data_IF_785939364795
#
_entry.id   IF_785939364795
#
_cell.length_a   1.000
_cell.length_b   1.000
_cell.length_c   1.000
_cell.angle_alpha   90.00
_cell.angle_beta   90.00
_cell.angle_gamma   90.00
#
_symmetry.space_group_name_H-M   'P 1'
#
loop_
_entity.id
_entity.type
_entity.pdbx_description
1 polymer ?
#
# COMPACT_ATOMS: atom_id res chain seq x y z
N UNK A 1 30.47 -12.99 -8.65
CA UNK A 1 29.49 -11.63 -7.98
C UNK A 1 30.02 -10.92 -6.67
N UNK A 2 30.41 -11.53 -5.72
CA UNK A 2 30.56 -11.41 -4.57
C UNK A 2 32.08 -10.96 -3.89
N UNK A 3 32.81 -12.16 -5.11
CA UNK A 3 34.44 -10.83 -5.53
C UNK A 3 34.21 -9.74 -5.54
N UNK A 4 33.10 -9.32 -6.53
CA UNK A 4 33.61 -7.96 -7.33
C UNK A 4 32.51 -6.71 -6.53
N UNK A 5 31.65 -7.65 -5.26
CA UNK A 5 31.38 -6.34 -4.88
C UNK A 5 32.24 -6.29 -3.43
N UNK A 6 32.94 -7.56 -3.37
CA UNK A 6 34.32 -6.79 -1.84
C UNK A 6 35.23 -6.24 -2.68
N UNK A 7 35.60 -6.17 -4.12
CA UNK A 7 36.35 -5.14 -4.11
C UNK A 7 35.85 -3.68 -4.33
N UNK A 8 34.70 -3.59 -4.55
CA UNK A 8 34.31 -2.03 -4.44
C UNK A 8 34.40 -1.61 -3.06
N UNK A 9 34.75 -3.03 -1.98
CA UNK A 9 34.77 -2.03 -0.47
C UNK A 9 36.47 -2.03 -0.40
N UNK A 10 37.42 -2.47 -1.22
CA UNK A 10 38.66 -2.96 -1.02
C UNK A 10 39.80 -1.71 -1.61
N UNK A 11 39.36 -1.22 -2.98
CA UNK A 11 39.77 0.11 -3.51
C UNK A 11 39.66 1.17 -2.77
N UNK A 12 40.42 2.46 -2.82
CA UNK A 12 40.44 3.26 -2.34
C UNK A 12 38.80 3.92 -2.41
N UNK A 13 38.00 3.61 -3.18
CA UNK A 13 37.22 4.18 -3.46
C UNK A 13 35.88 4.45 -2.54
N UNK A 14 35.53 6.06 -2.07
CA UNK A 14 34.57 6.61 -1.24
C UNK A 14 33.47 5.45 -0.97
N UNK A 15 33.36 4.86 -0.50
CA UNK A 15 32.20 4.31 -0.34
C UNK A 15 30.95 5.38 -0.04
N UNK A 16 30.33 4.60 -0.98
CA UNK A 16 28.82 5.77 -1.11
C UNK A 16 27.28 4.87 -0.72
N UNK A 17 26.35 5.46 -0.55
CA UNK A 17 25.16 4.54 -0.14
C UNK A 17 25.12 3.60 -1.69
N UNK A 18 25.36 4.00 -2.14
CA UNK A 18 24.98 3.42 -3.97
C UNK A 18 25.49 2.12 -3.33
N UNK A 19 27.32 2.18 -3.43
CA UNK A 19 28.32 1.12 -3.33
C UNK A 19 27.43 0.21 -2.16
N UNK A 20 27.01 0.09 -1.08
CA UNK A 20 26.54 -0.18 0.01
C UNK A 20 25.11 -1.16 -0.22
N UNK A 21 24.22 -0.72 -0.93
CA UNK A 21 23.37 -0.85 -1.60
C UNK A 21 23.31 -2.20 -2.44
N UNK A 22 24.26 -1.92 -3.71
CA UNK A 22 24.89 -2.86 -4.26
C UNK A 22 24.96 -4.43 -3.93
N UNK A 23 25.96 -4.02 -2.91
CA UNK A 23 26.89 -5.00 -2.22
C UNK A 23 25.61 -5.96 -1.24
N UNK A 24 24.69 -4.93 -0.53
CA UNK A 24 23.80 -5.97 0.30
C UNK A 24 23.03 -6.60 -1.09
N UNK A 25 22.38 -6.29 -1.79
CA UNK A 25 21.79 -6.65 -2.98
C UNK A 25 22.31 -8.34 -3.45
N UNK A 26 23.60 -7.59 -3.64
CA UNK A 26 24.59 -9.26 -4.62
C UNK A 26 24.88 -10.28 -3.07
N UNK A 27 24.81 -9.65 -2.00
CA UNK A 27 24.92 -10.89 -0.52
C UNK A 27 22.98 -11.71 -0.87
N UNK A 28 22.30 -10.60 -0.65
CA UNK A 28 21.02 -11.08 -0.78
C UNK A 28 20.34 -12.32 -1.98
N UNK A 29 20.74 -12.26 -3.14
CA UNK A 29 20.67 -12.74 -4.13
C UNK A 29 21.66 -14.41 -4.25
N UNK A 30 22.61 -14.55 -2.91
CA UNK A 30 22.73 -15.80 -2.34
C UNK A 30 21.85 -16.61 -1.73
N UNK A 31 20.62 -16.09 -0.79
CA UNK A 31 19.79 -16.64 -0.76
C UNK A 31 20.21 -17.83 0.99
N UNK A 32 22.07 -17.31 1.19
CA UNK A 32 22.47 -18.34 2.28
C UNK A 32 22.63 -17.59 3.41
N UNK A 33 22.77 -17.73 4.58
CA UNK A 33 22.58 -17.50 6.03
C UNK A 33 23.91 -16.46 6.07
N UNK A 34 25.13 -16.65 5.38
CA UNK A 34 26.35 -15.79 5.80
C UNK A 34 25.87 -14.49 4.34
N UNK A 35 25.10 -14.51 3.75
CA UNK A 35 24.43 -13.64 2.86
C UNK A 35 23.91 -12.79 3.57
N UNK A 36 22.99 -13.27 4.18
CA UNK A 36 22.11 -13.02 5.03
C UNK A 36 22.70 -11.66 6.30
N UNK A 37 23.65 -12.22 6.73
CA UNK A 37 24.55 -11.89 8.10
C UNK A 37 25.23 -10.59 7.46
N UNK A 38 26.34 -11.14 6.10
CA UNK A 38 26.77 -10.01 5.75
C UNK A 38 25.82 -8.86 5.25
N UNK A 39 24.98 -9.02 4.39
CA UNK A 39 23.92 -7.86 3.96
C UNK A 39 23.72 -7.26 5.13
N UNK A 40 22.81 -7.57 6.51
CA UNK A 40 22.68 -6.98 7.85
C UNK A 40 23.67 -6.22 8.14
N UNK A 41 25.16 -6.86 8.40
CA UNK A 41 26.28 -5.86 8.79
C UNK A 41 26.58 -4.41 8.14
N UNK A 42 26.41 -4.83 6.71
CA UNK A 42 26.66 -3.54 6.02
C UNK A 42 25.75 -2.58 5.71
N UNK A 43 24.75 -2.86 6.34
CA UNK A 43 23.20 -1.94 6.55
C UNK A 43 23.44 -0.86 7.52
N UNK A 44 24.13 -2.11 8.50
CA UNK A 44 24.53 -1.11 10.14
C UNK A 44 25.46 -0.64 9.78
N UNK A 45 26.41 -0.56 8.96
CA UNK A 45 27.50 0.05 8.76
C UNK A 45 27.36 1.67 7.64
N UNK A 46 26.56 1.29 6.41
CA UNK A 46 26.17 2.47 6.39
C UNK A 46 25.14 3.33 6.91
N UNK A 47 24.44 3.07 7.74
CA UNK A 47 23.80 3.41 8.57
C UNK A 47 24.67 4.42 9.69
N UNK A 48 25.76 3.59 10.50
CA UNK A 48 26.33 4.51 11.02
C UNK A 48 27.21 5.63 10.53
N UNK A 49 27.83 5.37 9.49
CA UNK A 49 28.36 5.81 9.06
C UNK A 49 27.89 7.07 8.34
N UNK A 50 27.06 6.72 7.20
CA UNK A 50 26.78 7.70 5.83
C UNK A 50 25.49 8.32 6.54
N UNK A 51 24.63 7.64 8.08
CA UNK A 51 23.16 8.04 8.16
C UNK A 51 22.13 7.62 7.22
N UNK A 52 22.33 6.68 6.63
CA UNK A 52 21.49 6.15 5.05
C UNK A 52 20.65 4.85 5.44
N UNK A 53 19.73 4.81 5.23
CA UNK A 53 18.77 3.26 5.68
C UNK A 53 18.32 3.00 4.24
N UNK A 54 18.60 3.26 3.26
CA UNK A 54 18.44 2.67 1.81
C UNK A 54 19.09 1.64 2.00
N UNK A 55 19.67 0.53 2.16
CA UNK A 55 20.83 -0.43 2.36
C UNK A 55 19.36 -1.56 3.22
N UNK A 56 19.19 -1.22 3.86
CA UNK A 56 18.03 -1.92 5.28
C UNK A 56 16.68 -2.08 4.32
N UNK A 57 16.27 -1.11 3.70
CA UNK A 57 15.06 -1.62 2.30
C UNK A 57 14.98 -2.62 1.65
N UNK A 58 16.23 -2.60 0.84
CA UNK A 58 17.14 -3.46 -0.10
C UNK A 58 16.91 -4.89 0.74
N UNK A 59 17.90 -5.00 1.71
CA UNK A 59 17.24 -6.21 2.18
C UNK A 59 16.42 -6.75 3.58
N UNK A 60 15.12 -5.61 3.69
CA UNK A 60 13.84 -6.04 4.07
C UNK A 60 13.27 -6.92 2.78
N UNK A 61 13.27 -5.92 1.94
CA UNK A 61 12.64 -6.24 0.33
C UNK A 61 12.69 -7.59 0.19
N UNK A 62 14.34 -7.77 -0.14
CA UNK A 62 14.81 -9.57 -0.21
C UNK A 62 14.34 -10.25 0.49
N UNK A 63 14.22 -10.05 1.56
CA UNK A 63 14.06 -11.07 2.85
C UNK A 63 12.46 -11.54 2.71
N UNK A 64 11.69 -10.30 2.68
CA UNK A 64 10.34 -10.91 1.93
C UNK A 64 10.16 -11.47 0.35
N UNK A 65 10.68 -11.13 -0.29
CA UNK A 65 10.46 -11.99 -1.54
C UNK A 65 11.19 -13.65 -1.46
N UNK A 66 12.12 -13.58 -0.74
CA UNK A 66 12.48 -15.24 -0.28
C UNK A 66 11.82 -15.54 0.60
N UNK A 67 10.54 -14.94 1.10
CA UNK A 67 9.90 -15.57 2.21
C UNK A 67 10.01 -15.83 3.54
N UNK A 68 11.55 -15.37 3.91
CA UNK A 68 12.14 -15.29 4.97
C UNK A 68 11.78 -14.52 6.19
N UNK A 69 10.55 -14.88 7.01
CA UNK A 69 9.86 -14.33 7.81
C UNK A 69 10.62 -14.11 8.93
N UNK A 70 11.50 -14.93 9.57
CA UNK A 70 12.22 -14.73 10.72
C UNK A 70 13.56 -13.42 10.12
N UNK A 71 13.92 -13.86 9.25
CA UNK A 71 14.76 -12.83 8.57
C UNK A 71 14.48 -11.46 8.78
N UNK A 72 13.20 -11.13 8.47
CA UNK A 72 12.73 -9.43 7.96
C UNK A 72 12.01 -9.19 9.65
N UNK A 73 11.88 -10.21 10.37
CA UNK A 73 11.29 -9.88 11.78
C UNK A 73 12.73 -9.24 12.46
N UNK A 74 13.91 -9.99 12.52
CA UNK A 74 15.24 -9.86 12.64
C UNK A 74 15.79 -8.48 12.44
N UNK A 75 15.61 -7.92 10.76
CA UNK A 75 15.78 -6.73 10.30
C UNK A 75 15.06 -5.48 10.97
N UNK A 76 13.44 -5.78 10.89
CA UNK A 76 12.51 -4.85 11.86
C UNK A 76 13.16 -4.85 13.24
N UNK A 77 13.43 -5.32 14.28
CA UNK A 77 13.98 -5.93 15.62
C UNK A 77 15.09 -4.83 15.54
N UNK A 78 15.83 -4.83 14.14
CA UNK A 78 17.33 -4.37 14.22
C UNK A 78 17.17 -2.49 13.88
N UNK A 79 15.98 -2.31 13.16
CA UNK A 79 15.71 -1.04 12.59
C UNK A 79 15.06 -0.07 13.52
N UNK A 80 14.04 -0.93 14.77
CA UNK A 80 13.55 -0.46 16.25
C UNK A 80 14.74 0.35 16.82
N UNK A 81 15.59 -0.19 17.28
CA UNK A 81 16.81 0.37 18.36
C UNK A 81 17.35 1.65 17.48
N UNK A 82 16.89 1.98 16.38
CA UNK A 82 17.65 3.44 15.76
C UNK A 82 16.59 4.56 15.89
N UNK A 83 17.12 5.44 16.28
CA UNK A 83 15.83 6.75 16.39
C UNK A 83 15.41 6.75 14.61
N UNK A 84 13.71 7.23 14.63
CA UNK A 84 13.54 7.48 13.22
C UNK A 84 14.46 9.02 13.20
N UNK A 85 14.80 9.29 12.31
CA UNK A 85 15.71 10.65 11.69
C UNK A 85 14.89 11.15 10.55
N UNK A 86 14.82 10.13 9.47
CA UNK A 86 13.95 10.72 8.17
C UNK A 86 13.02 10.40 8.11
N UNK A 87 12.37 10.40 7.18
CA UNK A 87 10.65 10.15 6.36
C UNK A 87 10.60 8.65 5.99
N UNK A 88 11.95 8.39 5.14
CA UNK A 88 12.50 7.12 4.57
C UNK A 88 12.90 6.00 5.74
N UNK A 89 13.46 6.42 6.94
CA UNK A 89 13.35 5.52 7.80
C UNK A 89 11.74 4.63 8.26
N UNK A 90 10.84 5.40 8.88
CA UNK A 90 9.57 5.00 9.29
C UNK A 90 8.75 4.67 7.93
N UNK A 91 9.51 4.87 7.07
CA UNK A 91 8.36 3.85 5.53
C UNK A 91 9.14 2.98 5.33
N UNK A 92 10.23 2.59 5.83
CA UNK A 92 11.14 1.34 5.78
C UNK A 92 10.32 0.15 6.35
N UNK A 93 9.63 1.14 7.67
CA UNK A 93 9.71 0.08 8.89
C UNK A 93 8.34 -0.33 8.68
N UNK A 94 7.23 0.57 8.71
CA UNK A 94 6.13 0.43 7.88
C UNK A 94 5.63 -0.45 6.82
N UNK A 95 6.53 -0.38 5.42
CA UNK A 95 6.59 -1.53 4.72
C UNK A 95 7.18 -2.59 5.15
N UNK A 96 8.18 -3.03 5.75
CA UNK A 96 8.18 -4.30 6.47
C UNK A 96 7.27 -5.10 7.36
N UNK A 97 6.39 -4.30 8.02
CA UNK A 97 5.77 -4.62 9.01
C UNK A 97 4.41 -5.32 8.11
N UNK A 98 3.63 -4.07 6.81
CA UNK A 98 3.00 -4.80 6.24
C UNK A 98 3.24 -5.68 5.79
N UNK A 99 4.54 -6.19 4.70
CA UNK A 99 4.89 -7.18 4.20
C UNK A 99 4.87 -8.75 4.86
N UNK A 100 5.09 -8.22 6.61
CA UNK A 100 4.72 -9.28 7.46
C UNK A 100 3.28 -9.70 7.81
N UNK A 101 2.59 -8.99 7.14
CA UNK A 101 1.00 -8.67 7.93
C UNK A 101 0.55 -8.10 9.05
N UNK A 102 1.42 -7.58 9.52
CA UNK A 102 1.51 -7.34 11.30
C UNK A 102 0.96 -5.74 10.69
N UNK A 103 -0.44 -5.62 10.21
CA UNK A 103 -0.63 -4.04 10.01
C UNK A 103 -0.73 -2.87 10.96
N UNK A 104 -1.55 -3.56 12.05
CA UNK A 104 -1.48 -2.97 13.72
C UNK A 104 -0.49 -2.02 13.98
N UNK A 105 0.73 -2.70 13.70
CA UNK A 105 2.04 -1.72 13.88
C UNK A 105 2.35 -0.92 12.95
N UNK A 106 2.03 -1.42 11.90
CA UNK A 106 2.04 -0.21 10.88
C UNK A 106 1.26 0.60 10.82
N UNK A 107 -0.12 0.71 11.30
CA UNK A 107 -1.18 1.60 11.76
C UNK A 107 -0.91 2.40 12.43
N UNK A 108 -0.03 1.89 13.35
CA UNK A 108 0.67 2.77 15.32
C UNK A 108 1.69 3.36 14.27
N UNK A 109 2.92 3.19 13.82
CA UNK A 109 3.50 3.31 13.57
C UNK A 109 3.25 5.17 12.10
N UNK A 110 1.89 4.64 11.77
CA UNK A 110 1.15 5.94 11.14
C UNK A 110 0.69 6.86 11.67
N UNK A 111 -0.13 6.04 12.79
CA UNK A 111 -0.64 6.74 13.37
C UNK A 111 -0.45 7.77 14.31
N UNK A 112 1.60 7.33 14.81
CA UNK A 112 2.26 8.50 15.75
C UNK A 112 3.03 9.37 14.97
N UNK A 113 2.60 9.75 13.25
CA UNK A 113 2.83 10.58 12.89
C UNK A 113 2.13 12.08 13.42
N UNK A 114 2.55 13.06 14.26
CA UNK A 114 2.14 14.09 14.45
C UNK A 114 1.84 15.36 13.45
N UNK A 115 0.37 15.87 12.77
CA UNK A 115 0.23 16.74 11.89
C UNK A 115 1.28 18.21 11.96
N UNK A 116 1.77 18.70 13.05
CA UNK A 116 2.51 19.64 13.40
C UNK A 116 4.08 19.49 13.26
N UNK A 117 4.36 18.55 13.16
CA UNK A 117 6.05 18.14 12.18
C UNK A 117 6.49 17.78 11.17
N UNK A 118 5.53 17.11 10.34
CA UNK A 118 5.84 16.66 8.82
C UNK A 118 5.23 17.36 7.99
N UNK A 119 5.27 18.36 7.59
CA UNK A 119 4.57 19.45 6.46
C UNK A 119 5.12 18.85 5.13
N UNK A 120 5.75 17.79 4.81
CA UNK A 120 5.82 17.11 3.47
C UNK A 120 6.59 15.73 3.60
N UNK A 121 5.70 14.70 3.88
CA UNK A 121 6.07 13.06 3.83
C UNK A 121 6.28 12.55 2.29
N UNK A 122 6.99 12.55 1.56
CA UNK A 122 7.13 12.33 0.46
C UNK A 122 7.98 11.12 0.64
N UNK A 123 6.55 10.01 0.13
CA UNK A 123 7.16 8.52 0.14
C UNK A 123 7.34 7.91 -1.19
N UNK A 124 8.78 7.80 -1.20
CA UNK A 124 9.19 7.00 -2.41
C UNK A 124 8.41 6.48 -3.24
N UNK A 125 8.15 6.80 -4.31
CA UNK A 125 6.85 5.91 -5.58
C UNK A 125 7.48 4.46 -5.50
N UNK A 126 8.80 4.11 -5.12
CA UNK A 126 9.49 3.08 -5.15
C UNK A 126 9.12 1.79 -3.74
N UNK A 127 9.22 2.68 -3.22
CA UNK A 127 8.55 1.98 -1.57
C UNK A 127 6.88 1.86 -1.76
N UNK A 128 5.86 2.79 -2.22
CA UNK A 128 4.69 2.23 -2.43
C UNK A 128 4.23 1.47 -3.25
N UNK A 129 5.07 0.89 -4.33
CA UNK A 129 5.32 -0.01 -5.60
C UNK A 129 4.99 -1.11 -4.75
N UNK A 130 5.47 -1.64 -3.80
CA UNK A 130 5.70 -2.83 -3.09
C UNK A 130 4.88 -2.89 -1.96
N UNK A 131 3.85 -2.15 -1.68
CA UNK A 131 2.93 -2.01 -0.84
C UNK A 131 1.67 -2.11 -1.44
N UNK A 132 1.40 -1.19 -2.98
CA UNK A 132 0.51 -1.69 -4.22
C UNK A 132 0.50 -2.51 -4.43
N UNK A 133 1.69 -3.45 -4.48
CA UNK A 133 1.58 -5.06 -5.08
C UNK A 133 0.85 -5.92 -4.12
N UNK A 134 1.44 -5.48 -2.70
CA UNK A 134 1.26 -6.13 -1.39
C UNK A 134 -0.61 -6.14 -1.52
N UNK A 135 -0.78 -4.87 -1.79
CA UNK A 135 -2.69 -4.83 -2.01
C UNK A 135 -3.57 -5.25 -3.13
N UNK A 136 -2.65 -5.17 -4.19
CA UNK A 136 -3.32 -6.07 -5.37
C UNK A 136 -3.28 -7.43 -5.13
N UNK A 137 -2.58 -8.40 -4.35
CA UNK A 137 -2.55 -9.83 -4.31
C UNK A 137 -3.44 -10.09 -2.86
N UNK A 138 -3.56 -9.15 -2.37
CA UNK A 138 -4.43 -9.41 -0.90
C UNK A 138 -6.22 -9.56 -1.24
N UNK A 139 -6.45 -10.68 -0.96
CA UNK A 139 -8.23 -11.24 -0.84
C UNK A 139 -8.71 -11.05 0.39
N UNK A 140 -8.34 -11.17 1.39
CA UNK A 140 -8.70 -11.12 2.90
C UNK A 140 -9.54 -10.05 2.77
N UNK A 141 -10.63 -9.51 2.98
CA UNK A 141 -10.92 -8.60 3.28
C UNK A 141 -10.80 -7.70 4.32
N UNK A 142 -10.45 -8.50 5.33
CA UNK A 142 -9.77 -7.33 6.66
C UNK A 142 -8.68 -7.19 6.58
N UNK A 143 -7.78 -7.99 5.97
CA UNK A 143 -5.93 -7.11 5.70
C UNK A 143 -6.36 -5.96 4.33
N UNK A 144 -7.48 -6.18 3.62
CA UNK A 144 -7.81 -4.90 2.43
C UNK A 144 -7.99 -3.25 3.51
N UNK A 145 -8.96 -4.04 4.37
CA UNK A 145 -9.14 -2.82 5.26
C UNK A 145 -7.94 -2.04 5.90
N UNK A 146 -7.58 -3.07 6.32
CA UNK A 146 -6.10 -1.93 7.36
C UNK A 146 -5.17 -1.54 6.53
N UNK A 147 -4.66 -1.98 5.49
CA UNK A 147 -4.21 -1.63 4.26
C UNK A 147 -4.71 -0.65 3.76
N UNK A 148 -6.12 0.21 3.75
CA UNK A 148 -6.89 0.92 2.94
C UNK A 148 -6.26 2.04 4.16
N UNK A 149 -7.17 1.71 5.65
CA UNK A 149 -6.70 2.67 7.03
C UNK A 149 -5.31 3.35 6.83
N UNK A 150 -4.19 2.51 6.52
CA UNK A 150 -2.76 2.83 6.58
C UNK A 150 -2.48 3.98 5.39
N UNK A 151 -2.93 3.48 4.32
CA UNK A 151 -3.05 4.33 2.71
C UNK A 151 -3.93 5.90 2.86
N UNK A 152 -4.80 5.54 3.81
CA UNK A 152 -5.91 7.08 4.04
C UNK A 152 -4.84 8.12 4.67
N UNK A 153 -4.16 7.22 5.94
CA UNK A 153 -3.50 8.13 7.15
C UNK A 153 -2.41 8.88 6.25
N UNK A 154 -1.55 8.02 5.58
CA UNK A 154 -0.53 8.28 4.51
C UNK A 154 -0.77 8.94 3.65
N UNK A 155 -1.96 9.11 3.20
CA UNK A 155 -2.40 10.34 1.87
C UNK A 155 -2.64 12.13 2.34
N UNK A 156 -3.43 11.38 3.95
CA UNK A 156 -3.67 12.50 4.89
C UNK A 156 -2.19 13.41 5.31
N UNK A 157 -1.52 12.46 6.03
CA UNK A 157 -0.15 13.11 6.42
C UNK A 157 0.96 13.59 5.22
N UNK A 158 0.65 13.09 4.02
CA UNK A 158 2.13 13.12 3.24
C UNK A 158 1.93 14.08 2.02
N UNK A 159 1.21 14.10 1.67
CA UNK A 159 0.76 14.64 -0.07
C UNK A 159 1.28 13.52 -1.37
N UNK A 160 0.74 11.85 -0.50
CA UNK A 160 1.22 11.51 -1.41
C UNK A 160 -0.24 10.60 -2.10
N UNK A 161 0.24 10.47 -3.50
CA UNK A 161 -1.49 10.25 -4.41
C UNK A 161 -1.34 9.16 -4.46
N UNK A 162 -1.42 7.64 -3.54
CA UNK A 162 -1.91 6.55 -3.95
C UNK A 162 -2.63 6.31 -5.25
N UNK A 163 -2.01 6.33 -6.40
CA UNK A 163 -2.84 5.65 -7.70
C UNK A 163 -3.82 4.44 -6.89
N UNK A 164 -3.37 3.47 -6.48
CA UNK A 164 -3.75 2.29 -6.17
C UNK A 164 -4.96 1.50 -5.63
N UNK A 165 -5.24 2.22 -4.48
CA UNK A 165 -7.13 2.34 -3.70
C UNK A 165 -7.94 1.98 -5.28
N UNK A 166 -7.88 2.91 -6.48
CA UNK A 166 -8.39 2.99 -7.34
C UNK A 166 -8.64 1.99 -8.27
N UNK A 167 -7.09 0.54 -8.77
CA UNK A 167 -7.04 -0.40 -9.49
C UNK A 167 -8.04 -1.45 -8.98
N UNK A 168 -7.84 -1.72 -7.36
CA UNK A 168 -8.09 -2.71 -7.24
C UNK A 168 -10.18 -2.22 -6.67
N UNK A 169 -10.21 -1.31 -6.73
CA UNK A 169 -11.87 -0.31 -6.51
C UNK A 169 -12.40 -0.72 -8.07
N UNK A 170 -11.85 -0.26 -9.17
CA UNK A 170 -12.36 -0.44 -10.12
C UNK A 170 -12.19 -1.58 -10.56
N UNK A 171 -11.80 -2.70 -10.45
CA UNK A 171 -11.87 -4.69 -10.42
C UNK A 171 -13.11 -4.97 -9.86
N UNK A 172 -13.15 -4.12 -8.77
CA UNK A 172 -14.36 -4.83 -8.05
C UNK A 172 -15.36 -4.07 -8.68
N UNK A 173 -16.12 -3.26 -9.02
CA UNK A 173 -16.54 -2.50 -9.83
C UNK A 173 -16.83 -3.04 -10.98
N UNK A 174 -16.14 -3.19 -11.59
CA UNK A 174 -15.89 -3.92 -13.02
C UNK A 174 -16.71 -5.30 -12.69
N UNK A 175 -16.12 -5.74 -11.59
CA UNK A 175 -17.11 -7.23 -11.18
C UNK A 175 -18.33 -7.32 -10.53
N UNK A 176 -18.66 -6.33 -10.23
CA UNK A 176 -20.06 -5.92 -9.71
C UNK A 176 -21.22 -5.42 -10.93
N UNK A 177 -20.52 -4.72 -11.70
CA UNK A 177 -21.43 -4.39 -13.70
C UNK A 177 -21.59 -5.81 -14.12
N UNK A 178 -20.76 -6.45 -14.07
CA UNK A 178 -20.36 -7.98 -14.81
C UNK A 178 -21.87 -8.98 -14.47
N UNK A 179 -21.77 -8.86 -12.07
CA UNK A 179 -22.40 -9.54 -11.98
C UNK A 179 -23.83 -9.38 -12.04
N UNK A 180 -24.31 -8.09 -11.96
CA UNK A 180 -25.05 -6.90 -11.84
C UNK A 180 -25.87 -7.59 -13.04
N UNK A 181 -24.90 -7.29 -14.27
CA UNK A 181 -25.81 -7.85 -16.10
C UNK A 181 -25.85 -9.29 -16.47
N UNK A 182 -25.24 -9.88 -14.99
CA UNK A 182 -25.88 -11.81 -15.30
C UNK A 182 -26.98 -11.95 -14.58
N UNK A 183 -27.06 -11.10 -13.53
CA UNK A 183 -28.15 -11.35 -12.65
C UNK A 183 -27.83 -12.25 -11.38
N UNK A 184 -26.59 -11.84 -10.93
CA UNK A 184 -26.17 -12.96 -9.87
C UNK A 184 -26.17 -12.42 -8.22
N UNK A 185 -27.48 -12.26 -7.57
CA UNK A 185 -27.77 -12.11 -6.70
C UNK A 185 -26.76 -11.90 -5.34
N UNK A 186 -26.41 -13.13 -5.44
CA UNK A 186 -25.79 -13.28 -3.87
C UNK A 186 -24.01 -12.43 -4.21
N UNK A 187 -23.22 -12.65 -5.30
CA UNK A 187 -22.14 -12.29 -5.65
C UNK A 187 -22.00 -11.06 -5.17
N UNK A 188 -23.39 -9.96 -6.30
CA UNK A 188 -23.65 -8.78 -6.20
C UNK A 188 -24.10 -8.18 -4.65
N UNK A 189 -25.05 -9.13 -4.00
CA UNK A 189 -25.01 -8.41 -2.69
C UNK A 189 -23.38 -8.74 -1.52
N UNK A 190 -22.69 -9.65 -1.59
CA UNK A 190 -21.82 -9.73 -1.51
C UNK A 190 -20.76 -8.70 -1.43
N UNK A 191 -20.58 -8.23 -3.17
CA UNK A 191 -19.72 -6.99 -3.51
C UNK A 191 -19.93 -5.89 -2.93
N UNK A 192 -21.70 -5.07 -2.60
CA UNK A 192 -22.20 -4.87 -2.54
C UNK A 192 -21.68 -3.96 -0.86
N UNK A 193 -21.64 -5.51 -0.20
CA UNK A 193 -21.64 -5.49 1.25
C UNK A 193 -20.12 -5.10 1.38
N UNK A 194 -19.42 -5.71 0.52
CA UNK A 194 -17.78 -5.19 0.77
C UNK A 194 -17.58 -3.70 0.36
N UNK A 195 -18.38 -2.40 -0.75
CA UNK A 195 -18.29 -1.20 -1.04
C UNK A 195 -18.95 -0.95 -0.38
N UNK A 196 -19.65 -1.21 0.60
CA UNK A 196 -20.63 -0.06 1.94
C UNK A 196 -19.73 0.63 2.30
N UNK A 197 -18.59 0.48 2.61
CA UNK A 197 -17.24 1.17 3.32
C UNK A 197 -16.82 2.45 2.70
N UNK A 198 -16.97 2.37 1.30
CA UNK A 198 -15.77 2.51 0.15
C UNK A 198 -17.07 3.87 -0.93
N UNK A 199 -17.52 5.05 -0.33
CA UNK A 199 -18.46 5.95 -0.90
C UNK A 199 -17.74 6.00 -2.44
N UNK A 200 -18.46 5.72 -3.64
CA UNK A 200 -18.14 5.84 -4.62
C UNK A 200 -17.24 7.30 -5.03
N UNK A 201 -16.23 7.29 -6.04
CA UNK A 201 -15.39 8.85 -6.33
C UNK A 201 -15.60 8.71 -7.84
N UNK A 202 -16.36 7.84 -8.40
CA UNK A 202 -16.71 8.30 -10.32
C UNK A 202 -17.86 7.69 -10.64
N UNK A 203 -18.05 8.43 -11.34
CA UNK A 203 -19.52 8.37 -12.07
C UNK A 203 -20.02 6.68 -12.49
N UNK A 204 -18.85 6.15 -12.97
CA UNK A 204 -18.87 4.80 -12.95
C UNK A 204 -19.03 3.88 -11.98
N UNK A 205 -18.29 4.53 -10.66
CA UNK A 205 -18.26 3.81 -9.77
C UNK A 205 -20.00 3.89 -9.28
N UNK A 206 -20.54 4.87 -8.82
CA UNK A 206 -21.81 5.07 -8.68
C UNK A 206 -22.92 4.42 -9.11
N UNK A 207 -22.61 4.22 -10.92
CA UNK A 207 -23.62 3.84 -11.54
C UNK A 207 -23.64 2.04 -11.23
N UNK A 208 -22.13 1.51 -10.49
CA UNK A 208 -22.28 0.50 -10.84
C UNK A 208 -22.97 -0.14 -9.39
N UNK A 209 -22.85 1.01 -8.55
CA UNK A 209 -23.72 0.75 -6.71
C UNK A 209 -24.53 0.78 -7.17
N UNK A 210 -25.32 1.43 -7.92
CA UNK A 210 -26.89 1.96 -7.76
C UNK A 210 -27.42 1.03 -8.69
N UNK A 211 -26.84 0.24 -9.61
CA UNK A 211 -27.73 -0.84 -10.64
C UNK A 211 -27.53 -2.49 -9.30
N UNK A 212 -26.57 -2.12 -8.82
CA UNK A 212 -26.53 -3.06 -7.76
C UNK A 212 -27.46 -3.38 -6.95
N UNK A 213 -27.71 -2.01 -6.41
CA UNK A 213 -28.72 -1.88 -5.13
C UNK A 213 -29.96 -1.97 -5.38
N UNK A 214 -30.35 -2.09 -7.30
CA UNK A 214 -31.05 -1.62 -8.02
C UNK A 214 -32.09 -3.21 -8.12
N UNK A 215 -31.05 -4.16 -8.71
CA UNK A 215 -31.19 -5.64 -8.77
C UNK A 215 -31.88 -6.40 -7.33
N UNK A 216 -31.05 -6.10 -6.05
CA UNK A 216 -31.36 -6.45 -4.69
C UNK A 216 -32.54 -6.10 -4.28
N UNK A 217 -33.32 -4.54 -4.99
CA UNK A 217 -34.32 -3.93 -4.70
C UNK A 217 -34.28 -3.17 -3.25
N UNK A 218 -33.19 -3.32 -3.23
CA UNK A 218 -32.99 -2.04 -2.53
C UNK A 218 -33.02 -0.46 -2.73
N UNK A 219 -34.05 -0.15 -2.64
CA UNK A 219 -34.34 1.32 -3.47
C UNK A 219 -33.23 2.55 -2.89
N UNK A 220 -33.87 2.24 -1.09
CA UNK A 220 -33.24 3.25 -0.21
C UNK A 220 -31.95 3.90 0.00
N UNK A 221 -31.24 2.45 -0.48
CA UNK A 221 -29.45 2.40 -0.43
C UNK A 221 -29.47 3.11 -1.74
N UNK A 222 -29.93 2.69 -2.68
CA UNK A 222 -29.62 3.30 -4.19
C UNK A 222 -30.20 5.08 -4.16
N UNK A 223 -30.83 5.23 -3.68
CA UNK A 223 -31.32 6.84 -3.69
C UNK A 223 -30.24 7.48 -3.10
N UNK A 224 -29.93 6.77 -1.44
CA UNK A 224 -29.12 7.48 -0.71
C UNK A 224 -27.32 7.34 -0.89
N UNK A 225 -27.00 6.85 -2.46
CA UNK A 225 -25.99 7.15 -3.31
C UNK A 225 -26.00 8.28 -4.14
N UNK A 226 -27.08 8.25 -4.96
CA UNK A 226 -27.21 8.97 -5.42
C UNK A 226 -27.41 10.55 -5.10
N UNK A 227 -28.14 10.76 -3.31
CA UNK A 227 -28.57 11.90 -2.73
C UNK A 227 -27.04 12.35 -2.28
N UNK A 228 -26.08 11.41 -1.98
CA UNK A 228 -25.14 11.71 -1.03
C UNK A 228 -24.00 12.73 -2.38
N UNK A 229 -24.22 12.88 -3.13
CA UNK A 229 -23.34 13.51 -4.52
C UNK A 229 -23.89 14.29 -4.61
N UNK A 230 -24.99 14.86 -4.50
CA UNK A 230 -25.71 16.06 -4.88
C UNK A 230 -25.13 17.32 -3.84
N UNK A 231 -24.53 16.64 -2.35
CA UNK A 231 -24.73 17.90 -1.27
C UNK A 231 -22.90 17.74 -1.22
N UNK A 232 -22.19 17.78 -2.26
CA UNK A 232 -20.57 17.91 -1.98
C UNK A 232 -19.76 18.40 -3.16
N UNK A 233 -20.41 18.32 -4.76
CA UNK A 233 -19.78 19.53 -5.63
C UNK A 233 -20.80 19.19 -6.52
N UNK A 234 -21.36 20.86 -6.79
CA UNK A 234 -21.94 20.99 -7.80
C UNK A 234 -21.21 21.02 -8.93
N UNK A 235 -21.39 20.97 -10.09
CA UNK A 235 -20.57 20.39 -11.92
C UNK A 235 -19.77 19.54 -11.49
N UNK A 236 -20.23 18.19 -12.27
CA UNK A 236 -19.97 17.69 -13.13
C UNK A 236 -20.32 16.36 -13.39
N UNK A 237 -21.19 15.51 -12.57
CA UNK A 237 -21.70 14.36 -13.03
C UNK A 237 -23.25 13.98 -12.98
N UNK A 238 -23.77 15.36 -14.32
CA UNK A 238 -25.33 14.73 -14.88
C UNK A 238 -25.08 13.18 -14.79
N UNK A 239 -26.23 12.49 -14.20
CA UNK A 239 -26.59 11.39 -14.20
C UNK A 239 -27.49 10.92 -15.64
N UNK A 240 -27.60 10.27 -16.79
CA UNK A 240 -27.98 9.88 -17.50
C UNK A 240 -29.53 9.37 -17.38
N UNK A 241 -30.28 10.30 -18.09
CA UNK A 241 -32.05 10.41 -17.69
C UNK A 241 -32.86 8.88 -17.44
N UNK A 242 -31.90 7.94 -18.15
CA UNK A 242 -31.92 5.98 -18.58
C UNK A 242 -32.05 5.65 -16.66
N UNK A 243 -30.95 6.24 -16.22
CA UNK A 243 -31.38 5.79 -14.25
C UNK A 243 -32.49 6.60 -13.59
N UNK A 244 -32.89 7.67 -14.18
CA UNK A 244 -34.17 8.22 -13.33
C UNK A 244 -35.74 7.56 -13.73
N UNK A 245 -35.62 6.95 -14.81
CA UNK A 245 -37.24 6.70 -15.62
C UNK A 245 -37.22 5.38 -14.97
N UNK A 246 -36.54 4.93 -14.05
CA UNK A 246 -36.71 3.21 -13.53
C UNK A 246 -36.82 3.79 -11.65
N UNK A 247 -37.06 4.72 -11.51
CA UNK A 247 -37.20 5.38 -10.01
C UNK A 247 -38.48 6.06 -10.49
N UNK A 248 -39.13 6.15 -10.86
CA UNK A 248 -40.62 6.84 -10.55
C UNK A 248 -41.92 6.00 -11.87
N UNK A 249 -41.36 4.75 -12.14
CA UNK A 249 -42.11 3.70 -12.79
C UNK A 249 -42.83 2.87 -11.14
#
# INVERSE_FOLDING_TARGET
IVYLFQELLTDELKLTVHTYKLVVIGYMKMETDDGFENALHLSKECLKTLQNMEPYYHLLKSCTEQGKVERVKSVLQDLSQFPLRTKFELCCQINGHILLKDYETALSLVSSLNEEKNQSLMIPETILKDFNDALEKEDKREELQRLQEITELLEKNGKITLKFVRVNMERHHRLLNNCTKQGDVEKVKSILQDLSQFPPTTKFELCCQVNGHILLKDYEAALSLVSSLNEEKNQSLMIPETVLKEFND
#
